data_IF_160173533960
#
_entry.id   IF_160173533960
#
_cell.length_a   1.000
_cell.length_b   1.000
_cell.length_c   1.000
_cell.angle_alpha   90.00
_cell.angle_beta   90.00
_cell.angle_gamma   90.00
#
_symmetry.space_group_name_H-M   'P 1'
#
loop_
_entity.id
_entity.type
_entity.pdbx_description
1 polymer ?
#
# COMPACT_ATOMS: atom_id res chain seq x y z
N UNK A 1 41.69 26.61 65.13
CA UNK A 1 40.70 27.24 63.78
C UNK A 1 41.48 26.71 62.82
N UNK A 2 40.60 25.57 62.59
CA UNK A 2 40.31 24.92 60.66
C UNK A 2 39.21 24.69 59.96
N UNK A 3 38.77 25.62 59.47
CA UNK A 3 38.07 25.26 58.30
C UNK A 3 37.62 23.99 57.38
N UNK A 4 36.89 23.25 57.17
CA UNK A 4 36.65 22.03 56.27
C UNK A 4 35.49 22.36 55.85
N UNK A 5 35.92 23.01 54.29
CA UNK A 5 34.57 22.95 53.62
C UNK A 5 33.96 22.17 53.31
N UNK A 6 32.35 22.51 53.41
CA UNK A 6 31.11 21.44 52.78
C UNK A 6 31.50 21.73 51.79
N UNK A 7 31.57 20.71 50.52
CA UNK A 7 31.02 20.15 49.33
C UNK A 7 30.63 19.24 48.97
N UNK A 8 30.16 18.15 49.61
CA UNK A 8 28.88 17.01 48.72
C UNK A 8 27.95 17.60 47.98
N UNK A 9 27.94 18.00 46.80
CA UNK A 9 27.20 18.24 46.08
C UNK A 9 26.14 16.65 45.42
N UNK A 10 25.29 16.68 46.39
CA UNK A 10 24.08 15.55 45.86
C UNK A 10 23.81 15.48 44.29
N UNK A 11 24.64 14.60 43.30
CA UNK A 11 24.32 14.25 41.80
C UNK A 11 23.09 13.45 41.89
N UNK A 12 21.79 14.37 41.83
CA UNK A 12 20.57 13.63 41.53
C UNK A 12 20.56 12.83 40.46
N UNK A 13 20.06 11.37 40.68
CA UNK A 13 20.40 10.59 39.29
C UNK A 13 19.43 10.82 38.11
N UNK A 14 20.04 10.77 37.65
CA UNK A 14 20.05 11.02 35.70
C UNK A 14 18.85 9.87 35.55
N UNK A 15 17.45 10.40 35.48
CA UNK A 15 16.39 9.85 35.32
C UNK A 15 16.44 8.79 34.14
N UNK A 16 16.02 7.29 33.78
CA UNK A 16 16.57 6.85 33.05
C UNK A 16 15.63 7.09 31.69
N UNK A 17 16.23 7.22 30.32
CA UNK A 17 15.11 7.53 29.24
C UNK A 17 14.41 6.49 28.97
N UNK A 18 13.16 6.49 29.38
CA UNK A 18 12.29 5.68 29.07
C UNK A 18 12.16 5.67 27.60
N UNK A 19 11.59 4.57 27.40
CA UNK A 19 11.54 4.35 25.70
C UNK A 19 9.95 4.33 25.24
N UNK A 20 9.70 5.21 24.88
CA UNK A 20 8.57 5.28 24.17
C UNK A 20 7.93 4.50 23.50
N UNK A 21 6.58 4.14 22.84
CA UNK A 21 5.86 3.59 21.82
C UNK A 21 6.39 3.95 20.31
N UNK A 22 6.48 5.51 20.38
CA UNK A 22 6.70 6.56 19.19
C UNK A 22 8.32 6.18 19.34
N UNK A 23 9.03 5.62 19.86
CA UNK A 23 10.82 5.51 19.89
C UNK A 23 10.88 3.95 19.05
N UNK A 24 10.11 2.70 19.74
CA UNK A 24 9.87 1.96 18.97
C UNK A 24 9.90 1.69 17.72
N UNK A 25 8.52 2.34 18.06
CA UNK A 25 7.97 2.16 16.18
C UNK A 25 8.72 3.34 14.94
N UNK A 26 9.90 4.20 15.52
CA UNK A 26 10.93 4.67 14.76
C UNK A 26 11.99 3.85 14.39
N UNK A 27 12.37 3.29 15.18
CA UNK A 27 13.06 1.70 15.25
C UNK A 27 12.74 0.66 14.08
N UNK A 28 11.41 0.55 13.79
CA UNK A 28 11.26 -0.41 13.22
C UNK A 28 11.38 0.03 11.48
N UNK A 29 11.54 -1.46 10.75
CA UNK A 29 12.02 -1.27 9.51
C UNK A 29 10.42 -0.42 8.37
N UNK A 30 9.56 -0.37 8.95
CA UNK A 30 8.67 0.25 8.30
C UNK A 30 8.60 1.57 8.45
N UNK A 31 8.70 2.07 9.98
CA UNK A 31 9.12 3.61 9.60
C UNK A 31 10.51 3.97 8.52
N UNK A 32 11.72 3.48 9.41
CA UNK A 32 13.24 3.92 8.48
C UNK A 32 12.97 3.46 6.70
N UNK A 33 12.33 2.88 6.36
CA UNK A 33 12.69 2.43 5.11
C UNK A 33 11.35 2.72 3.99
N UNK A 34 10.42 3.01 4.89
CA UNK A 34 8.98 2.67 4.09
C UNK A 34 7.64 3.97 4.64
N UNK A 35 8.11 4.87 5.43
CA UNK A 35 7.51 6.08 5.45
C UNK A 35 8.12 7.44 4.72
N UNK A 36 7.35 8.21 3.98
CA UNK A 36 7.68 9.34 3.34
C UNK A 36 6.82 10.58 3.65
N UNK A 37 7.44 11.41 3.48
CA UNK A 37 6.43 12.90 2.75
C UNK A 37 5.76 12.43 1.74
N UNK A 38 4.22 13.19 1.38
CA UNK A 38 3.87 13.02 0.08
C UNK A 38 4.65 13.31 -1.20
N UNK A 39 5.51 14.26 -1.21
CA UNK A 39 6.18 14.71 -2.44
C UNK A 39 7.15 13.68 -2.47
N UNK A 40 8.26 12.88 -1.54
CA UNK A 40 9.06 11.88 -1.65
C UNK A 40 8.29 11.03 -2.24
N UNK A 41 7.12 10.44 -1.43
CA UNK A 41 6.15 9.25 -2.10
C UNK A 41 6.07 9.44 -3.64
N UNK A 42 5.15 10.82 -3.91
CA UNK A 42 5.37 10.80 -5.48
C UNK A 42 6.64 10.86 -6.42
N UNK A 43 7.74 11.02 -5.72
CA UNK A 43 8.92 10.91 -6.67
C UNK A 43 8.95 9.80 -6.39
N UNK A 44 9.38 8.67 -5.64
CA UNK A 44 9.46 7.77 -5.86
C UNK A 44 8.63 6.57 -6.72
N UNK A 45 7.28 6.95 -6.97
CA UNK A 45 6.61 6.40 -7.82
C UNK A 45 7.13 6.75 -9.51
N UNK A 46 7.38 8.08 -9.29
CA UNK A 46 7.97 8.31 -10.93
C UNK A 46 9.59 7.89 -11.40
N UNK A 47 10.25 8.10 -10.60
CA UNK A 47 11.36 7.38 -10.31
C UNK A 47 11.46 5.76 -11.24
N UNK A 48 10.29 5.08 -10.48
CA UNK A 48 10.31 3.89 -10.54
C UNK A 48 9.95 3.51 -11.80
N UNK A 49 8.57 4.00 -12.23
CA UNK A 49 8.23 4.83 -13.55
C UNK A 49 8.66 5.33 -14.57
N UNK A 50 9.69 6.06 -14.59
CA UNK A 50 11.19 6.23 -15.66
C UNK A 50 11.91 4.84 -15.47
N UNK A 51 12.36 4.50 -14.65
CA UNK A 51 13.36 3.09 -14.87
C UNK A 51 12.30 2.13 -15.94
N UNK A 52 11.11 2.13 -15.51
CA UNK A 52 10.41 1.50 -15.99
C UNK A 52 10.43 1.87 -17.86
N UNK A 53 10.33 2.77 -17.62
CA UNK A 53 10.02 3.38 -19.50
C UNK A 53 11.41 3.51 -20.21
N UNK A 54 12.51 3.66 -19.21
CA UNK A 54 14.03 3.46 -20.22
C UNK A 54 14.76 2.13 -20.55
N UNK A 55 13.82 1.01 -19.47
CA UNK A 55 13.82 -0.32 -20.14
C UNK A 55 13.02 -0.94 -20.87
N UNK A 56 11.92 -0.48 -21.17
CA UNK A 56 10.87 -0.93 -21.87
C UNK A 56 11.44 -0.02 -23.53
N UNK A 57 12.17 0.90 -23.49
CA UNK A 57 12.61 1.66 -24.78
C UNK A 57 13.75 0.77 -25.09
N UNK A 58 14.68 0.41 -24.25
CA UNK A 58 15.72 -0.26 -25.00
C UNK A 58 15.76 -1.88 -25.01
N UNK A 59 14.70 -2.42 -24.65
CA UNK A 59 13.86 -3.77 -25.27
C UNK A 59 13.18 -3.51 -27.18
N UNK A 60 12.50 -1.84 -26.56
CA UNK A 60 11.39 -1.79 -27.81
C UNK A 60 12.62 -1.34 -28.96
N UNK A 61 13.56 -0.58 -28.95
CA UNK A 61 14.95 -0.45 -29.96
C UNK A 61 15.46 -1.32 -30.27
N UNK A 62 15.99 -2.40 -29.70
CA UNK A 62 16.34 -4.17 -29.73
C UNK A 62 15.51 -4.92 -30.85
N UNK A 63 14.45 -4.84 -30.11
CA UNK A 63 13.18 -5.35 -31.03
C UNK A 63 13.39 -4.70 -32.68
N UNK A 64 13.54 -3.52 -32.30
CA UNK A 64 12.91 -2.57 -34.23
C UNK A 64 14.17 -3.00 -34.65
N UNK A 65 14.76 -2.45 -34.16
CA UNK A 65 16.50 -3.34 -35.26
C UNK A 65 16.99 -4.36 -36.12
N UNK A 66 15.86 -5.54 -34.94
CA UNK A 66 15.85 -6.89 -35.49
C UNK A 66 15.14 -7.09 -36.61
N UNK A 67 13.88 -6.20 -35.99
CA UNK A 67 12.93 -6.23 -37.20
C UNK A 67 13.10 -5.74 -38.28
N UNK A 68 13.99 -3.98 -38.48
CA UNK A 68 14.13 -3.49 -39.68
C UNK A 68 15.26 -4.42 -40.69
N UNK A 69 16.03 -5.17 -39.88
CA UNK A 69 16.92 -5.96 -40.60
C UNK A 69 16.39 -7.40 -41.40
N UNK A 70 15.29 -7.60 -40.37
CA UNK A 70 14.56 -8.68 -40.90
C UNK A 70 13.33 -8.33 -42.22
N UNK A 71 12.90 -7.08 -42.05
CA UNK A 71 12.42 -6.84 -43.48
C UNK A 71 12.55 -5.51 -44.08
N UNK A 72 13.37 -5.20 -44.71
CA UNK A 72 13.70 -3.85 -44.61
C UNK A 72 12.46 -2.53 -45.68
N UNK A 73 12.19 -3.84 -47.18
CA UNK A 73 11.22 -3.05 -47.70
C UNK A 73 9.65 -2.90 -47.07
N UNK A 74 9.17 -3.65 -45.88
CA UNK A 74 8.27 -2.72 -45.36
C UNK A 74 8.57 -1.87 -44.51
N UNK A 75 9.59 -1.66 -44.07
CA UNK A 75 9.85 -0.42 -43.17
C UNK A 75 10.10 0.92 -44.00
N UNK A 76 10.70 0.47 -45.07
CA UNK A 76 11.10 1.76 -46.64
C UNK A 76 9.68 2.49 -47.07
N UNK A 77 8.63 1.33 -47.07
CA UNK A 77 7.56 1.64 -47.51
C UNK A 77 7.03 2.23 -47.18
N UNK A 78 6.63 2.09 -45.49
CA UNK A 78 6.02 2.62 -44.13
C UNK A 78 6.39 3.20 -43.08
N UNK A 79 7.47 4.38 -43.88
CA UNK A 79 7.95 5.01 -42.48
C UNK A 79 7.50 5.89 -41.38
N UNK A 80 6.05 6.25 -42.17
CA UNK A 80 5.25 7.09 -41.23
C UNK A 80 4.26 5.93 -39.97
N UNK A 81 3.98 4.73 -40.30
CA UNK A 81 3.58 3.82 -39.65
C UNK A 81 4.43 2.45 -38.89
N UNK A 82 5.57 2.67 -38.78
CA UNK A 82 6.81 1.99 -38.45
C UNK A 82 8.12 2.72 -38.12
N UNK A 83 7.69 3.81 -37.01
CA UNK A 83 8.57 4.50 -36.47
C UNK A 83 8.70 4.56 -34.66
N UNK A 84 9.67 4.98 -33.83
CA UNK A 84 9.89 4.95 -32.65
C UNK A 84 8.31 5.37 -31.90
N UNK A 85 7.77 6.73 -32.68
CA UNK A 85 6.36 6.98 -31.64
C UNK A 85 4.85 5.52 -31.86
N UNK A 86 5.43 4.41 -32.09
CA UNK A 86 4.57 3.47 -32.10
C UNK A 86 4.43 3.13 -30.57
N UNK A 87 5.87 3.52 -30.20
CA UNK A 87 5.78 3.44 -28.61
C UNK A 87 4.85 3.80 -27.43
N UNK A 88 3.67 3.87 -27.00
CA UNK A 88 2.89 3.80 -26.14
C UNK A 88 3.49 3.21 -24.58
N UNK A 89 3.79 3.64 -23.73
CA UNK A 89 4.27 3.42 -22.28
C UNK A 89 3.50 4.18 -21.66
N UNK A 90 3.66 3.53 -20.45
CA UNK A 90 2.45 3.82 -19.47
C UNK A 90 2.82 5.49 -18.25
N UNK A 91 2.18 6.20 -17.85
CA UNK A 91 2.31 7.48 -17.04
C UNK A 91 2.07 6.83 -16.09
N UNK A 92 2.77 7.78 -14.99
CA UNK A 92 2.81 7.22 -13.12
C UNK A 92 0.92 6.89 -12.63
N UNK A 93 0.35 7.82 -13.59
CA UNK A 93 -1.26 7.83 -13.06
C UNK A 93 -1.83 6.68 -13.44
N UNK A 94 -1.31 6.09 -14.91
CA UNK A 94 -1.90 4.45 -15.69
C UNK A 94 -1.46 3.87 -14.61
N UNK A 95 0.21 3.52 -14.53
CA UNK A 95 0.26 2.72 -13.37
C UNK A 95 -0.20 2.25 -12.12
N UNK A 96 -0.21 3.75 -11.65
CA UNK A 96 -1.10 3.79 -10.29
C UNK A 96 -2.47 3.02 -10.22
N UNK A 97 -3.17 4.02 -11.69
CA UNK A 97 -4.97 2.78 -11.70
C UNK A 97 -4.23 1.08 -11.81
N UNK A 98 -3.44 1.03 -12.63
CA UNK A 98 -3.07 -0.31 -12.94
C UNK A 98 -2.65 -0.86 -11.80
N UNK A 99 -2.20 -0.37 -10.78
CA UNK A 99 -1.94 -1.65 -9.61
C UNK A 99 -3.06 -1.17 -8.40
N UNK A 100 -3.71 -0.21 -8.33
CA UNK A 100 -4.97 -0.36 -7.68
C UNK A 100 -6.26 -1.59 -8.17
N UNK A 101 -6.04 -1.45 -9.56
CA UNK A 101 -6.67 -3.05 -9.91
C UNK A 101 -6.44 -4.28 -9.79
N UNK A 102 -5.03 -4.76 -9.63
CA UNK A 102 -4.29 -5.85 -8.86
C UNK A 102 -4.27 -5.55 -7.62
N UNK A 103 -4.67 -4.78 -6.48
CA UNK A 103 -4.95 -4.71 -5.17
C UNK A 103 -6.47 -5.33 -4.85
N UNK A 104 -7.30 -4.95 -5.83
CA UNK A 104 -8.80 -5.33 -5.71
C UNK A 104 -8.23 -6.82 -5.76
N UNK A 105 -8.09 -7.60 -6.91
CA UNK A 105 -7.60 -8.82 -7.16
C UNK A 105 -6.99 -9.44 -6.03
N UNK A 106 -5.67 -8.76 -4.78
CA UNK A 106 -5.34 -9.46 -3.78
C UNK A 106 -6.48 -9.67 -2.94
N UNK A 107 -6.87 -8.98 -2.67
CA UNK A 107 -8.55 -8.99 -1.91
C UNK A 107 -8.96 -10.19 -2.12
N UNK A 108 -9.30 -10.27 -3.56
CA UNK A 108 -10.24 -11.51 -4.12
C UNK A 108 -9.37 -12.88 -4.26
N UNK A 109 -8.29 -13.26 -4.10
CA UNK A 109 -7.83 -14.09 -4.18
C UNK A 109 -7.37 -14.62 -2.84
N UNK A 110 -6.79 -13.64 -2.00
CA UNK A 110 -6.77 -13.78 -0.44
C UNK A 110 -8.17 -14.74 -0.07
N UNK A 111 -9.48 -13.86 -0.16
CA UNK A 111 -11.06 -14.15 0.07
C UNK A 111 -10.66 -15.52 -0.40
N UNK A 112 -10.86 -16.13 -1.63
CA UNK A 112 -10.71 -17.36 -2.30
C UNK A 112 -10.23 -18.36 -1.49
N UNK A 113 -8.94 -18.24 -0.92
CA UNK A 113 -7.95 -19.32 -0.27
C UNK A 113 -8.43 -19.28 0.94
N UNK A 114 -9.20 -18.14 2.02
CA UNK A 114 -9.81 -18.02 3.23
C UNK A 114 -8.76 -17.60 3.81
N UNK A 115 -7.47 -17.23 3.57
CA UNK A 115 -6.81 -16.53 4.67
C UNK A 115 -7.37 -15.47 5.29
N UNK A 116 -6.19 -15.15 6.51
CA UNK A 116 -6.84 -14.24 7.62
C UNK A 116 -6.44 -12.54 7.00
N UNK A 117 -7.64 -12.00 7.73
CA UNK A 117 -6.81 -10.70 7.28
C UNK A 117 -5.60 -10.41 7.12
N UNK A 118 -4.46 -10.03 8.36
CA UNK A 118 -2.97 -9.79 8.08
C UNK A 118 -2.70 -10.45 6.69
N UNK A 119 -2.54 -11.66 6.68
CA UNK A 119 -2.40 -12.11 5.18
C UNK A 119 -2.53 -11.16 4.37
N UNK A 120 -3.50 -10.99 3.77
CA UNK A 120 -4.04 -10.14 2.72
C UNK A 120 -3.58 -8.71 3.02
N UNK A 121 -3.48 -8.17 4.36
CA UNK A 121 -2.87 -6.50 4.44
C UNK A 121 -1.18 -6.60 3.83
N UNK A 122 -0.66 -7.78 4.88
CA UNK A 122 0.70 -7.96 4.29
C UNK A 122 1.20 -7.97 2.70
N UNK A 123 0.07 -8.38 2.30
CA UNK A 123 0.16 -9.07 0.59
C UNK A 123 0.20 -7.74 0.19
N UNK A 124 -0.97 -6.98 0.09
CA UNK A 124 -1.12 -5.55 -0.13
C UNK A 124 -0.28 -4.69 0.07
N UNK A 125 0.51 -4.75 1.07
CA UNK A 125 1.55 -4.17 1.39
C UNK A 125 2.86 -4.24 0.65
N UNK A 126 3.19 -5.44 1.06
CA UNK A 126 4.55 -6.28 -0.33
C UNK A 126 4.82 -6.07 -1.78
N UNK A 127 3.21 -5.75 -2.21
CA UNK A 127 3.17 -5.69 -3.64
C UNK A 127 3.19 -4.16 -3.89
N UNK A 128 2.49 -3.25 -2.45
CA UNK A 128 2.86 -1.49 -3.14
C UNK A 128 4.54 -1.19 -2.53
N UNK A 129 5.14 -1.94 -1.75
CA UNK A 129 6.20 -1.48 -1.70
C UNK A 129 7.04 -2.49 -2.96
N UNK A 130 6.79 -3.04 -3.62
CA UNK A 130 7.46 -3.47 -4.77
C UNK A 130 7.16 -2.72 -5.94
N UNK A 131 5.98 -2.45 -5.88
CA UNK A 131 6.33 -1.26 -6.91
C UNK A 131 6.19 -0.11 -6.95
N UNK A 132 6.97 0.44 -5.64
CA UNK A 132 7.24 1.61 -5.49
C UNK A 132 8.93 1.45 -5.51
N UNK A 133 9.55 0.67 -6.22
CA UNK A 133 11.05 0.04 -6.15
C UNK A 133 10.96 -0.13 -7.57
N UNK A 134 10.05 -0.86 -8.12
CA UNK A 134 9.82 -1.36 -9.50
C UNK A 134 9.08 -0.90 -10.79
N UNK A 135 9.50 -1.28 -11.85
CA UNK A 135 7.91 -0.72 -12.61
C UNK A 135 7.18 -2.00 -13.16
N UNK A 136 5.73 -2.11 -13.58
CA UNK A 136 4.51 -3.01 -14.31
C UNK A 136 5.51 -2.78 -15.84
N UNK A 137 6.03 -2.44 -16.20
CA UNK A 137 6.96 -2.38 -17.35
C UNK A 137 8.28 -3.43 -17.18
N UNK A 138 8.76 -3.43 -16.15
CA UNK A 138 9.79 -4.56 -15.60
C UNK A 138 9.09 -5.85 -15.28
N UNK A 139 8.48 -5.87 -14.23
CA UNK A 139 7.35 -7.00 -13.74
C UNK A 139 5.99 -7.46 -13.97
N UNK A 140 5.46 -7.95 -14.80
CA UNK A 140 4.00 -7.83 -14.68
C UNK A 140 3.26 -8.40 -13.60
N UNK A 141 2.15 -7.16 -13.43
CA UNK A 141 1.43 -7.43 -11.98
C UNK A 141 0.65 -8.18 -11.56
N UNK A 142 0.15 -9.69 -12.66
CA UNK A 142 -0.02 -10.73 -12.53
C UNK A 142 0.66 -11.58 -11.51
N UNK A 143 1.43 -11.45 -11.83
CA UNK A 143 2.67 -13.27 -11.14
C UNK A 143 2.92 -12.28 -9.87
N UNK A 144 4.12 -11.22 -9.88
CA UNK A 144 3.93 -10.38 -8.53
C UNK A 144 3.01 -10.43 -7.36
N UNK A 145 2.17 -10.04 -7.94
CA UNK A 145 0.56 -10.20 -6.95
C UNK A 145 1.04 -11.39 -6.51
N UNK A 146 0.74 -12.96 -7.05
CA UNK A 146 0.55 -14.20 -6.47
C UNK A 146 2.09 -14.54 -5.59
N UNK A 147 3.29 -13.74 -5.99
CA UNK A 147 4.28 -14.15 -5.09
C UNK A 147 4.01 -13.30 -4.05
N UNK A 148 3.50 -12.24 -3.90
CA UNK A 148 2.84 -11.61 -2.64
C UNK A 148 2.02 -12.41 -1.56
N UNK A 149 1.15 -12.43 -2.37
CA UNK A 149 -0.04 -13.42 -0.97
C UNK A 149 0.92 -14.78 -1.00
N UNK A 150 1.91 -15.30 -1.86
CA UNK A 150 2.29 -16.64 -1.27
C UNK A 150 3.36 -16.10 -0.33
N UNK A 151 4.38 -15.25 -0.69
CA UNK A 151 5.13 -14.93 0.53
C UNK A 151 4.68 -14.15 1.81
N UNK A 152 3.17 -13.56 1.65
CA UNK A 152 2.82 -12.90 2.73
C UNK A 152 2.00 -13.99 3.88
N UNK A 153 1.85 -15.15 2.94
CA UNK A 153 1.14 -16.41 3.88
C UNK A 153 2.48 -17.19 4.60
N UNK A 154 3.33 -17.08 3.73
CA UNK A 154 4.94 -17.78 4.81
C UNK A 154 5.23 -16.18 5.66
N UNK A 155 5.14 -15.64 5.89
CA UNK A 155 5.58 -14.19 6.85
C UNK A 155 4.73 -14.21 7.98
N UNK A 156 3.34 -14.55 7.81
CA UNK A 156 2.24 -14.54 8.90
C UNK A 156 1.54 -15.78 9.42
N UNK A 157 2.89 -16.72 9.29
CA UNK A 157 3.03 -18.04 9.66
C UNK A 157 1.35 -18.75 9.06
N UNK A 158 0.88 -18.42 7.99
CA UNK A 158 -0.20 -19.50 7.21
C UNK A 158 0.15 -20.15 6.33
N UNK A 159 0.72 -21.14 6.26
CA UNK A 159 0.58 -22.61 5.59
C UNK A 159 0.07 -22.88 4.48
N UNK A 160 0.28 -23.02 3.54
CA UNK A 160 0.05 -23.64 2.33
C UNK A 160 0.91 -24.21 1.26
N UNK A 161 1.05 -24.97 0.45
CA UNK A 161 2.02 -25.18 -0.37
C UNK A 161 1.72 -24.71 -1.78
N UNK A 162 2.75 -24.82 -2.64
CA UNK A 162 2.94 -24.47 -3.87
C UNK A 162 2.36 -24.62 -4.46
N UNK A 163 1.82 -26.17 -4.65
CA UNK A 163 1.17 -26.91 -5.65
C UNK A 163 -0.42 -26.92 -5.83
N UNK A 164 -0.80 -26.82 -3.86
CA UNK A 164 -1.87 -26.47 -3.98
C UNK A 164 -2.53 -24.85 -4.07
N UNK A 165 -1.37 -23.76 -4.05
CA UNK A 165 -1.70 -22.56 -4.85
C UNK A 165 -1.90 -22.25 -5.87
N UNK A 166 -1.12 -22.68 -6.83
CA UNK A 166 -0.76 -22.94 -7.80
C UNK A 166 -2.11 -23.61 -8.73
N UNK A 167 -2.54 -24.98 -8.17
CA UNK A 167 -2.98 -25.64 -8.86
C UNK A 167 -5.15 -24.73 -8.85
N UNK A 168 -4.76 -23.76 -8.02
CA UNK A 168 -6.59 -23.55 -8.10
C UNK A 168 -6.02 -21.78 -8.98
N UNK A 169 -5.06 -21.18 -9.42
CA UNK A 169 -5.21 -20.34 -10.42
C UNK A 169 -4.65 -20.73 -11.72
N UNK A 170 -5.29 -20.13 -12.36
CA UNK A 170 -5.41 -20.53 -14.27
C UNK A 170 -4.37 -20.03 -14.87
N UNK A 171 -3.37 -20.61 -15.33
CA UNK A 171 -2.21 -20.70 -16.53
C UNK A 171 -1.09 -19.92 -15.38
N UNK A 172 -1.14 -20.49 -14.40
CA UNK A 172 0.11 -20.26 -12.82
C UNK A 172 1.06 -21.50 -12.96
N UNK A 173 2.34 -21.65 -13.10
CA UNK A 173 2.93 -22.29 -12.32
C UNK A 173 3.82 -22.45 -11.18
N UNK A 174 4.48 -23.21 -10.45
CA UNK A 174 5.53 -22.99 -9.39
C UNK A 174 6.54 -21.77 -9.62
N UNK A 175 6.82 -22.36 -11.05
CA UNK A 175 7.85 -21.31 -11.31
C UNK A 175 7.77 -20.20 -11.56
N UNK A 176 6.58 -19.47 -11.92
CA UNK A 176 6.15 -18.32 -12.28
C UNK A 176 6.22 -17.54 -10.93
N UNK A 177 6.31 -18.15 -9.80
CA UNK A 177 6.52 -17.63 -8.19
C UNK A 177 6.84 -17.71 -7.75
N UNK A 178 7.94 -18.90 -7.74
CA UNK A 178 9.29 -19.22 -7.37
C UNK A 178 10.31 -18.29 -7.86
N UNK A 179 10.35 -18.04 -8.76
CA UNK A 179 11.60 -17.41 -9.80
C UNK A 179 11.33 -15.67 -9.29
N UNK A 180 10.35 -15.53 -8.85
CA UNK A 180 10.07 -14.25 -8.13
C UNK A 180 9.68 -14.25 -6.87
N UNK A 181 10.08 -14.98 -6.17
CA UNK A 181 10.22 -15.39 -5.03
C UNK A 181 11.66 -14.24 -4.08
N UNK A 182 12.81 -14.13 -4.84
CA UNK A 182 14.25 -13.49 -4.07
C UNK A 182 14.22 -12.08 -5.00
N UNK A 183 13.61 -11.64 -5.75
CA UNK A 183 13.61 -10.57 -6.59
C UNK A 183 12.11 -9.83 -5.50
N UNK A 184 11.56 -10.30 -5.35
CA UNK A 184 10.53 -9.71 -4.38
C UNK A 184 10.94 -9.39 -3.11
N UNK A 185 11.53 -10.36 -2.22
CA UNK A 185 12.80 -10.04 -1.16
C UNK A 185 13.30 -9.24 -0.80
N UNK A 186 14.36 -9.08 -2.49
CA UNK A 186 15.37 -8.13 -2.75
C UNK A 186 14.63 -6.83 -3.32
N UNK A 187 13.28 -6.24 -3.83
CA UNK A 187 12.67 -5.24 -3.90
C UNK A 187 12.03 -4.80 -2.50
N UNK A 188 11.87 -5.88 -1.13
CA UNK A 188 11.28 -5.32 -0.05
C UNK A 188 12.64 -4.74 0.79
N UNK A 189 13.36 -5.29 0.38
CA UNK A 189 14.87 -4.37 1.47
C UNK A 189 15.17 -5.40 2.28
N UNK A 190 14.25 -7.08 2.45
CA UNK A 190 14.00 -8.08 3.64
C UNK A 190 13.20 -7.65 4.64
N UNK A 191 12.38 -6.70 4.55
CA UNK A 191 11.64 -5.94 5.73
C UNK A 191 9.97 -6.58 5.38
N UNK A 192 10.23 -7.79 6.26
CA UNK A 192 9.32 -8.79 6.37
C UNK A 192 7.90 -8.01 7.00
N UNK A 193 8.52 -7.72 8.24
CA UNK A 193 7.16 -7.64 9.28
C UNK A 193 6.44 -5.92 8.77
N UNK A 194 5.35 -6.38 8.83
CA UNK A 194 4.48 -5.00 8.30
C UNK A 194 3.60 -4.91 9.81
N UNK A 195 3.34 -3.54 9.97
CA UNK A 195 2.89 -3.20 11.22
C UNK A 195 1.36 -3.09 10.89
N UNK A 196 0.28 -3.68 11.12
CA UNK A 196 -0.69 -2.91 10.67
C UNK A 196 -2.10 -2.20 11.34
N UNK A 197 -2.58 -1.36 10.99
CA UNK A 197 -3.72 -0.74 11.95
C UNK A 197 -4.84 -1.73 12.76
N UNK A 198 -5.39 -2.80 11.74
CA UNK A 198 -5.87 -3.54 13.05
C UNK A 198 -5.61 -3.86 14.09
N UNK A 199 -4.26 -3.82 14.71
CA UNK A 199 -4.12 -4.32 15.78
C UNK A 199 -4.18 -2.91 16.84
N UNK A 200 -3.59 -1.66 16.52
CA UNK A 200 -3.65 -0.56 17.41
C UNK A 200 -5.72 -0.20 17.36
N UNK A 201 -6.21 -0.46 16.33
CA UNK A 201 -7.74 -0.73 16.16
C UNK A 201 -8.30 -1.66 17.61
N UNK A 202 -8.10 -2.77 17.45
CA UNK A 202 -8.13 -3.94 18.76
C UNK A 202 -7.34 -3.19 20.01
N UNK A 203 -6.67 -2.31 20.45
CA UNK A 203 -6.05 -1.65 21.20
C UNK A 203 -7.22 -0.98 21.43
N UNK A 204 -7.32 0.26 21.13
CA UNK A 204 -8.52 0.87 21.03
C UNK A 204 -9.90 0.88 21.20
N UNK A 205 -10.01 -0.27 21.12
CA UNK A 205 -11.69 -0.76 21.62
C UNK A 205 -11.36 -1.62 22.46
N UNK A 206 -10.39 -1.89 23.12
CA UNK A 206 -10.07 -2.35 24.74
C UNK A 206 -9.89 -1.17 25.29
N UNK A 207 -9.64 -0.22 24.91
CA UNK A 207 -9.12 1.11 25.51
C UNK A 207 -11.16 1.85 25.98
N UNK A 208 -11.47 1.45 25.09
CA UNK A 208 -12.92 2.29 24.96
C UNK A 208 -13.61 1.71 25.92
N UNK A 209 -13.99 0.23 25.91
CA UNK A 209 -14.65 -0.72 26.98
C UNK A 209 -13.76 -0.33 28.52
N UNK A 210 -12.59 -0.26 28.93
CA UNK A 210 -12.64 0.37 30.21
C UNK A 210 -12.49 1.55 30.48
N UNK A 211 -12.33 2.64 29.40
CA UNK A 211 -12.68 4.28 29.97
C UNK A 211 -14.35 4.39 30.03
N UNK A 212 -14.92 3.48 28.90
CA UNK A 212 -16.06 4.59 28.74
C UNK A 212 -17.49 3.20 29.59
N UNK A 213 -17.06 2.17 29.94
CA UNK A 213 -17.90 0.97 30.51
C UNK A 213 -17.57 0.81 31.72
N UNK A 214 -16.62 0.84 32.24
CA UNK A 214 -15.50 0.87 33.68
C UNK A 214 -15.42 1.54 34.58
N UNK A 215 -15.92 1.63 35.82
CA UNK A 215 -17.15 0.56 36.73
C UNK A 215 -18.50 0.64 36.15
N UNK A 216 -18.81 1.53 35.53
CA UNK A 216 -20.25 1.86 34.70
C UNK A 216 -20.14 2.53 33.50
N UNK A 217 -20.98 2.85 32.72
CA UNK A 217 -20.93 3.56 31.56
C UNK A 217 -20.87 5.05 32.07
N UNK A 218 -19.93 5.57 31.39
CA UNK A 218 -20.13 7.29 31.48
C UNK A 218 -21.64 7.75 30.57
N UNK A 219 -22.00 7.37 29.99
CA UNK A 219 -22.89 7.50 29.36
C UNK A 219 -23.90 7.00 28.95
N UNK A 220 -25.52 6.79 28.68
CA UNK A 220 -26.50 6.42 28.46
C UNK A 220 -26.77 5.52 27.05
N UNK A 221 -26.08 6.49 26.36
CA UNK A 221 -26.28 5.32 24.86
C UNK A 221 -25.10 4.79 24.67
N UNK A 222 -23.68 4.30 25.48
CA UNK A 222 -22.63 3.97 25.05
C UNK A 222 -22.70 2.56 25.88
N UNK A 223 -23.29 1.45 24.74
CA UNK A 223 -23.29 0.42 25.33
C UNK A 223 -21.84 -0.76 24.66
N UNK A 224 -22.07 -2.12 25.01
CA UNK A 224 -21.01 -2.97 24.45
C UNK A 224 -21.14 -3.09 22.88
N UNK A 225 -22.59 -3.26 22.48
CA UNK A 225 -23.10 -3.25 21.32
C UNK A 225 -22.49 -2.19 20.56
N UNK A 226 -22.70 -0.68 20.83
CA UNK A 226 -22.17 0.44 20.34
C UNK A 226 -21.18 0.25 19.89
N UNK A 227 -20.28 0.22 21.01
CA UNK A 227 -18.21 -0.34 20.76
C UNK A 227 -18.22 -1.37 19.72
N UNK A 228 -19.00 -2.42 20.02
CA UNK A 228 -18.14 -3.27 18.93
C UNK A 228 -19.11 -2.96 17.39
N UNK A 229 -20.33 -2.35 17.55
CA UNK A 229 -20.59 -2.07 16.23
C UNK A 229 -19.37 -1.11 15.63
N UNK A 230 -19.14 0.17 16.36
CA UNK A 230 -17.64 0.82 15.82
C UNK A 230 -16.76 0.24 15.26
N UNK A 231 -16.21 -0.93 15.93
CA UNK A 231 -15.32 -1.68 15.29
C UNK A 231 -15.15 -2.34 14.24
N UNK A 232 -16.33 -3.13 14.44
CA UNK A 232 -16.51 -3.49 12.78
C UNK A 232 -17.14 -2.84 11.58
N UNK A 233 -17.57 -1.36 12.14
CA UNK A 233 -17.50 -0.50 10.99
C UNK A 233 -16.01 -0.04 10.75
N UNK A 234 -15.31 0.50 11.62
CA UNK A 234 -13.83 0.89 11.71
C UNK A 234 -12.74 -0.43 10.79
N UNK A 235 -12.95 -2.06 11.32
CA UNK A 235 -12.55 -2.53 10.53
C UNK A 235 -12.80 -2.83 8.96
N UNK A 236 -14.02 -2.78 8.41
CA UNK A 236 -14.67 -2.27 7.38
C UNK A 236 -13.88 -1.39 6.42
N UNK A 237 -13.64 -0.39 7.14
CA UNK A 237 -13.20 1.12 6.89
C UNK A 237 -11.68 0.74 6.75
N UNK A 238 -10.94 0.02 7.18
CA UNK A 238 -9.47 -0.60 7.18
C UNK A 238 -9.32 -1.38 5.90
N UNK A 239 -10.00 -2.65 5.79
CA UNK A 239 -10.12 -3.24 4.51
C UNK A 239 -10.71 -2.54 3.28
N UNK A 240 -11.47 -1.44 3.34
CA UNK A 240 -11.45 -0.56 2.06
C UNK A 240 -10.43 0.42 1.71
N UNK A 241 -10.44 1.54 2.41
CA UNK A 241 -9.68 2.54 2.28
C UNK A 241 -8.17 2.55 2.61
N UNK A 242 -7.65 1.52 4.39
CA UNK A 242 -6.28 1.34 3.65
C UNK A 242 -5.49 0.22 3.20
N UNK A 243 -6.58 -0.70 2.83
CA UNK A 243 -5.74 -1.65 1.47
C UNK A 243 -5.77 -0.82 0.63
N UNK A 244 -6.31 0.16 -0.01
CA UNK A 244 -6.86 0.35 -1.63
C UNK A 244 -5.19 2.30 -1.88
N UNK A 245 -5.37 2.82 -0.21
CA UNK A 245 -4.76 4.16 -0.47
C UNK A 245 -3.64 3.71 -0.23
N UNK A 246 -3.01 5.44 -0.46
CA UNK A 246 -1.36 5.35 0.18
C UNK A 246 -0.92 5.28 1.47
N UNK A 247 -1.88 5.42 2.76
CA UNK A 247 -1.86 5.88 3.63
C UNK A 247 -0.71 5.18 4.70
N UNK A 248 -0.65 3.91 4.22
CA UNK A 248 0.43 3.10 4.79
C UNK A 248 2.08 3.55 5.32
N UNK A 249 1.91 4.47 3.75
CA UNK A 249 3.64 5.15 3.55
C UNK A 249 3.68 6.42 4.43
N UNK A 250 2.43 6.69 4.72
CA UNK A 250 2.55 8.65 4.94
C UNK A 250 2.11 8.68 6.69
N UNK A 251 1.39 7.70 7.44
CA UNK A 251 0.74 7.63 8.66
C UNK A 251 1.07 6.39 9.50
N UNK A 252 1.68 6.48 10.28
CA UNK A 252 1.74 5.46 11.17
C UNK A 252 0.76 4.44 11.74
N UNK A 253 0.46 3.15 12.07
CA UNK A 253 -0.57 2.24 11.85
C UNK A 253 -2.03 2.51 13.45
N UNK A 254 -1.44 2.85 14.59
CA UNK A 254 -2.72 4.14 15.17
C UNK A 254 -3.02 5.28 14.90
N UNK A 255 -2.37 6.08 13.94
CA UNK A 255 -3.03 7.28 13.38
C UNK A 255 -4.25 6.82 12.71
N UNK A 256 -3.50 5.38 11.55
CA UNK A 256 -4.73 5.10 10.53
C UNK A 256 -5.75 4.90 11.51
N UNK A 257 -5.69 3.92 12.72
CA UNK A 257 -6.64 3.18 13.52
C UNK A 257 -7.81 4.50 13.61
N UNK A 258 -7.05 5.20 14.70
CA UNK A 258 -7.57 6.11 14.81
C UNK A 258 -8.55 7.16 13.73
N UNK A 259 -8.03 7.25 12.61
CA UNK A 259 -8.73 8.16 11.36
C UNK A 259 -9.56 6.72 10.90
N UNK A 260 -10.02 5.63 10.94
CA UNK A 260 -10.53 4.83 11.20
C UNK A 260 -12.04 5.38 11.76
N UNK A 261 -11.89 4.66 13.17
CA UNK A 261 -12.76 5.20 14.67
C UNK A 261 -13.25 6.11 14.09
N UNK A 262 -12.19 7.71 14.00
CA UNK A 262 -12.69 8.80 13.64
C UNK A 262 -14.16 9.11 12.57
N UNK A 263 -13.72 8.89 11.18
CA UNK A 263 -14.47 8.80 10.01
C UNK A 263 -15.69 7.58 10.31
N UNK A 264 -15.53 6.53 10.75
CA UNK A 264 -17.16 5.69 10.99
C UNK A 264 -17.78 6.24 12.63
N UNK A 265 -17.63 7.29 13.57
CA UNK A 265 -18.13 7.65 13.86
C UNK A 265 -18.46 8.87 13.54
N UNK A 266 -18.37 9.60 12.58
CA UNK A 266 -18.70 10.92 12.24
C UNK A 266 -20.18 9.85 11.40
N UNK A 267 -20.23 8.92 10.69
CA UNK A 267 -21.43 7.92 9.60
C UNK A 267 -22.02 8.01 10.59
N UNK A 268 -21.74 7.40 12.01
CA UNK A 268 -22.95 6.91 12.91
C UNK A 268 -23.70 8.14 13.59
N UNK A 269 -23.05 9.26 13.87
CA UNK A 269 -23.17 10.68 14.33
C UNK A 269 -24.31 11.08 13.43
N UNK A 270 -24.26 11.23 12.01
CA UNK A 270 -24.80 11.51 11.10
C UNK A 270 -26.24 10.46 10.70
N UNK A 271 -26.24 9.13 11.16
CA UNK A 271 -27.37 8.43 10.65
C UNK A 271 -27.93 8.79 12.24
N UNK A 272 -27.56 9.09 13.63
CA UNK A 272 -27.95 9.00 14.55
C UNK A 272 -27.47 10.04 14.93
N UNK A 273 -28.38 11.58 15.27
CA UNK A 273 -28.23 12.85 15.46
C UNK A 273 -28.23 12.94 17.48
N UNK A 274 -28.91 11.59 17.81
CA UNK A 274 -29.38 11.89 19.66
C UNK A 274 -27.85 11.66 20.09
N UNK A 275 -26.68 11.00 19.46
CA UNK A 275 -25.63 10.91 20.11
C UNK A 275 -24.80 12.10 20.01
N UNK A 276 -24.71 13.34 18.93
CA UNK A 276 -24.10 14.57 19.27
C UNK A 276 -23.87 15.43 20.33
N UNK A 277 -24.74 15.12 21.43
CA UNK A 277 -24.81 15.85 22.77
C UNK A 277 -23.96 15.35 23.83
N UNK A 278 -22.94 14.34 23.67
CA UNK A 278 -22.10 13.77 24.61
C UNK A 278 -20.93 14.39 24.92
N UNK A 279 -20.13 15.52 23.94
CA UNK A 279 -18.71 16.32 24.35
C UNK A 279 -18.79 17.79 24.36
N UNK A 280 -19.06 18.13 25.71
CA UNK A 280 -18.57 19.22 26.29
C UNK A 280 -17.73 18.52 27.84
N UNK A 281 -16.36 18.70 27.91
CA UNK A 281 -15.73 18.71 28.85
C UNK A 281 -14.32 17.41 29.17
N UNK A 282 -13.04 18.25 28.75
CA UNK A 282 -11.63 17.67 28.73
C UNK A 282 -10.68 18.81 28.55
N UNK A 283 -11.08 19.97 28.83
CA UNK A 283 -10.15 20.94 28.79
C UNK A 283 -9.29 20.95 30.23
N UNK A 284 -8.20 20.40 29.90
CA UNK A 284 -7.22 20.87 31.64
C UNK A 284 -5.69 20.15 30.83
N UNK A 285 -5.25 21.22 30.32
CA UNK A 285 -3.52 21.46 30.36
C UNK A 285 -3.02 21.66 29.07
N UNK A 286 -1.82 23.18 28.92
CA UNK A 286 -2.00 23.98 28.31
C UNK A 286 -0.80 23.32 26.93
N UNK A 287 0.15 22.41 27.18
CA UNK A 287 1.10 21.87 26.54
C UNK A 287 0.58 20.58 25.59
N UNK A 288 -0.51 20.13 26.50
CA UNK A 288 -1.11 18.72 25.86
C UNK A 288 -2.51 19.17 24.69
N UNK A 289 -2.77 20.06 24.05
CA UNK A 289 -3.37 21.14 23.75
C UNK A 289 -2.58 21.19 22.70
N UNK A 290 -2.01 21.80 21.98
CA UNK A 290 -1.41 21.71 20.50
C UNK A 290 -0.77 20.10 20.13
N UNK A 291 -0.60 19.62 20.57
CA UNK A 291 -0.24 18.32 20.74
C UNK A 291 -1.47 17.31 20.35
N UNK A 292 -2.55 17.62 20.93
CA UNK A 292 -4.09 16.97 20.73
C UNK A 292 -4.73 17.77 18.98
N UNK A 293 -4.21 18.98 19.16
CA UNK A 293 -4.76 19.54 17.75
C UNK A 293 -3.75 19.28 16.64
N UNK A 294 -2.25 19.24 16.67
CA UNK A 294 -2.07 18.36 15.74
C UNK A 294 -1.82 17.00 15.30
N UNK A 295 -2.60 15.95 16.21
CA UNK A 295 -2.96 14.86 16.16
C UNK A 295 -4.16 15.27 15.22
N UNK A 296 -5.26 15.98 15.83
CA UNK A 296 -6.52 15.53 14.74
C UNK A 296 -6.48 16.10 13.55
N UNK A 297 -5.12 17.21 13.06
CA UNK A 297 -5.00 17.14 11.78
C UNK A 297 -4.42 16.03 11.28
N UNK A 298 -3.60 15.85 12.08
CA UNK A 298 -3.18 14.10 11.07
C UNK A 298 -4.07 13.57 10.96
N UNK A 299 -4.82 13.08 11.84
CA UNK A 299 -6.53 12.48 11.26
C UNK A 299 -7.03 12.86 10.43
N UNK A 300 -7.29 13.67 10.54
CA UNK A 300 -8.14 14.63 9.32
C UNK A 300 -7.86 14.62 7.92
N UNK A 301 -6.65 14.28 7.56
CA UNK A 301 -5.65 14.25 6.73
C UNK A 301 -5.82 12.84 6.31
N UNK A 302 -5.31 12.20 7.34
CA UNK A 302 -5.34 10.34 6.56
C UNK A 302 -6.53 9.86 6.49
N UNK A 303 -7.93 10.43 6.87
CA UNK A 303 -9.03 10.90 6.16
C UNK A 303 -8.68 10.86 4.86
N UNK A 304 -8.80 12.30 4.64
CA UNK A 304 -9.05 12.89 2.92
C UNK A 304 -8.38 11.78 2.31
N UNK A 305 -6.86 11.66 2.55
CA UNK A 305 -5.92 10.59 1.67
C UNK A 305 -6.53 9.13 1.44
N UNK A 306 -7.40 8.69 2.28
CA UNK A 306 -7.22 7.37 2.30
C UNK A 306 -8.84 7.26 1.52
N UNK A 307 -9.62 8.40 1.40
CA UNK A 307 -10.84 8.33 0.56
C UNK A 307 -10.27 8.96 -0.59
N UNK A 308 -9.88 9.55 -1.03
CA UNK A 308 -9.47 10.49 -2.47
C UNK A 308 -8.30 9.80 -3.30
N UNK A 309 -8.87 8.50 -3.51
CA UNK A 309 -8.68 7.33 -4.76
C UNK A 309 -10.00 6.83 -5.44
N UNK A 310 -9.55 7.31 -6.99
CA UNK A 310 -10.45 6.87 -8.11
C UNK A 310 -10.18 5.55 -8.17
N UNK A 311 -12.07 5.19 -8.39
CA UNK A 311 -12.57 3.38 -8.26
C UNK A 311 -11.66 3.42 -9.89
N UNK A 312 -10.56 1.99 -9.52
CA UNK A 312 -9.81 1.26 -10.72
C UNK A 312 -11.22 1.08 -11.60
N UNK A 313 -11.23 1.66 -12.49
CA UNK A 313 -12.38 1.27 -14.06
C UNK A 313 -11.41 0.28 -14.47
N UNK A 314 -12.47 -0.97 -15.00
CA UNK A 314 -12.31 -2.20 -15.40
C UNK A 314 -11.73 -2.17 -17.02
N UNK A 315 -12.45 -1.43 -17.91
CA UNK A 315 -12.34 -1.43 -19.20
C UNK A 315 -10.75 0.17 -19.18
N UNK A 316 -10.97 0.43 -18.73
CA UNK A 316 -9.35 1.64 -18.27
C UNK A 316 -8.41 0.18 -17.84
N UNK A 317 -8.48 -0.42 -16.86
CA UNK A 317 -7.42 -1.20 -16.62
C UNK A 317 -6.95 -2.23 -17.62
N UNK A 318 -8.00 -2.59 -18.61
CA UNK A 318 -7.69 -3.24 -19.81
C UNK A 318 -7.37 -2.72 -20.74
N UNK A 319 -7.20 -1.14 -21.17
CA UNK A 319 -6.32 -0.75 -22.38
C UNK A 319 -5.24 -0.29 -21.31
N UNK A 320 -4.58 -0.33 -20.37
CA UNK A 320 -4.15 -0.35 -19.51
C UNK A 320 -3.10 -1.42 -20.16
N UNK A 321 -3.73 -2.99 -19.45
CA UNK A 321 -3.20 -3.97 -19.71
C UNK A 321 -2.32 -4.34 -21.07
N UNK A 322 -3.49 -3.57 -22.00
CA UNK A 322 -2.96 -4.32 -23.24
C UNK A 322 -1.58 -2.91 -23.75
N UNK A 323 -1.08 -1.68 -23.14
CA UNK A 323 -0.02 -1.00 -23.09
C UNK A 323 1.03 -2.05 -22.80
N UNK A 324 0.95 -2.33 -21.19
CA UNK A 324 1.98 -2.70 -20.29
C UNK A 324 2.37 -4.14 -21.30
N UNK A 325 1.74 -4.91 -21.65
CA UNK A 325 1.77 -6.08 -22.49
C UNK A 325 2.62 -5.72 -23.57
N UNK A 326 2.69 -4.92 -24.55
CA UNK A 326 3.27 -4.15 -25.58
C UNK A 326 4.70 -3.57 -24.82
N UNK A 327 4.97 -3.16 -23.49
CA UNK A 327 6.34 -2.52 -22.96
C UNK A 327 7.07 -3.75 -22.62
N UNK A 328 6.18 -4.47 -22.23
CA UNK A 328 6.99 -6.14 -21.73
C UNK A 328 7.21 -6.97 -22.88
N UNK A 329 6.36 -7.05 -24.02
CA UNK A 329 6.56 -7.59 -25.37
C UNK A 329 6.72 -6.89 -26.73
N UNK A 330 8.05 -6.32 -27.21
CA UNK A 330 7.79 -5.28 -28.43
C UNK A 330 7.85 -5.99 -29.70
N UNK A 331 8.66 -6.79 -29.73
CA UNK A 331 8.42 -7.78 -30.83
C UNK A 331 7.06 -8.41 -31.34
N UNK A 332 6.44 -8.48 -29.99
CA UNK A 332 4.77 -9.10 -30.85
C UNK A 332 4.03 -8.09 -31.42
N UNK A 333 4.60 -6.60 -30.61
CA UNK A 333 3.64 -4.99 -31.08
C UNK A 333 4.32 -4.89 -32.89
N UNK A 334 5.57 -4.89 -32.79
CA UNK A 334 6.06 -4.59 -34.06
C UNK A 334 5.83 -5.57 -35.54
N UNK A 335 5.87 -7.18 -35.11
CA UNK A 335 5.42 -8.00 -35.82
C UNK A 335 4.13 -7.94 -36.76
N UNK A 336 2.80 -7.44 -35.04
CA UNK A 336 1.45 -7.23 -35.69
C UNK A 336 1.13 -6.03 -36.33
N UNK A 337 2.15 -5.10 -36.57
CA UNK A 337 2.14 -3.84 -37.47
C UNK A 337 2.48 -4.09 -38.70
N UNK A 338 3.51 -4.77 -38.70
CA UNK A 338 4.10 -5.21 -40.03
C UNK A 338 2.94 -6.38 -40.71
N UNK A 339 2.28 -7.38 -40.28
CA UNK A 339 1.44 -8.58 -40.31
C UNK A 339 0.20 -7.18 -40.88
N UNK A 340 -0.11 -6.34 -40.36
CA UNK A 340 -1.37 -5.54 -40.56
C UNK A 340 -1.29 -4.49 -42.49
N UNK A 341 0.19 -4.11 -42.10
CA UNK A 341 0.61 -3.73 -43.44
C UNK A 341 0.63 -4.50 -44.62
N UNK A 342 1.18 -5.83 -44.13
CA UNK A 342 1.19 -6.71 -45.48
C UNK A 342 -0.16 -6.85 -45.94
N UNK A 343 -1.05 -7.48 -45.21
CA UNK A 343 -2.20 -7.89 -45.34
C UNK A 343 -2.86 -6.65 -46.31
N UNK A 344 -3.04 -5.21 -46.26
CA UNK A 344 -3.78 -4.00 -46.64
C UNK A 344 -3.16 -3.70 -48.20
N UNK A 345 -2.03 -4.86 -48.71
CA UNK A 345 -1.32 -5.09 -49.83
C UNK A 345 -1.84 -5.91 -50.84
N UNK A 346 -2.39 -7.06 -50.16
CA UNK A 346 -3.30 -7.78 -50.69
C UNK A 346 -4.47 -8.06 -50.80
#
# INVERSE_FOLDING_TARGET
MAERSSRDGERRPKKKQRITGDDLYRRSTQYEVWSFTPEQLSQAKARSNEKGRALAKARFLEAFHTAKSTNPEVFENHPQDLNESIMNLLTTEEESTYLDFYIQNITTTCNFFKMPTQVKLTAASFFKKFYLVNSVMEYHPKNVLYTCIFLAAKSENYFISIDSFVKALKGVQAADILNLEFILLQSLKFTLLVHHPIRPLYGFFLDFQAELLHPAPIMYDVSVDTIGNLYNSAREWLNKYYMSSNVAFLFAPPHIALAAIADTKKTIVKEDPKAANANRDAKKQPSGREQYESLVRSIRKCIKLAKDMPAADREKSKEIDKKCFFALNPRKMIDKRIKKLTAEKS
#
